data_IF_111771268436
#
_entry.id   IF_111771268436
#
_cell.length_a   1.000
_cell.length_b   1.000
_cell.length_c   1.000
_cell.angle_alpha   90.00
_cell.angle_beta   90.00
_cell.angle_gamma   90.00
#
_symmetry.space_group_name_H-M   'P 1'
#
loop_
_entity.id
_entity.type
_entity.pdbx_description
1 polymer ?
#
# COMPACT_ATOMS: atom_id res chain seq x y z
N UNK A 1 -5.60 -19.91 25.34
CA UNK A 1 -5.07 -18.94 24.85
C UNK A 1 -4.36 -17.91 25.53
N UNK A 2 -3.30 -17.85 25.36
CA UNK A 2 -3.13 -15.98 26.36
C UNK A 2 -2.78 -15.14 25.35
N UNK A 3 -3.52 -14.34 26.53
CA UNK A 3 -3.76 -12.78 25.73
C UNK A 3 -2.24 -12.06 26.39
N UNK A 4 -1.15 -11.71 25.36
CA UNK A 4 -0.36 -11.16 25.72
C UNK A 4 -0.45 -9.65 25.35
N UNK A 5 -0.82 -8.48 25.84
CA UNK A 5 -0.37 -6.93 25.51
C UNK A 5 0.02 -6.67 25.51
N UNK A 6 0.67 -6.08 23.76
CA UNK A 6 2.40 -5.82 23.50
C UNK A 6 2.43 -4.53 23.07
N UNK A 7 3.11 -3.48 23.78
CA UNK A 7 3.16 -2.09 23.27
C UNK A 7 4.08 -1.95 22.54
N UNK A 8 3.46 -1.14 21.22
CA UNK A 8 4.73 -0.49 20.07
C UNK A 8 5.90 0.79 20.40
N UNK A 9 6.48 0.49 20.24
CA UNK A 9 7.83 0.96 19.94
C UNK A 9 7.99 2.36 18.99
N UNK A 10 7.44 2.05 17.83
CA UNK A 10 7.31 3.71 16.75
C UNK A 10 6.30 3.84 15.89
N UNK A 11 5.55 4.72 15.37
CA UNK A 11 4.40 5.48 14.75
C UNK A 11 4.19 4.71 13.55
N UNK A 12 3.39 3.80 13.54
CA UNK A 12 3.12 3.10 11.96
C UNK A 12 2.11 1.93 12.04
N UNK A 13 1.31 2.23 12.70
CA UNK A 13 0.58 0.83 13.61
C UNK A 13 -0.91 0.39 12.63
N UNK A 14 -0.36 -0.84 12.43
CA UNK A 14 -1.32 -1.68 11.88
C UNK A 14 -2.33 -2.82 13.07
N UNK A 15 -3.23 -2.88 14.03
CA UNK A 15 -3.38 -3.57 14.56
C UNK A 15 -3.71 -5.10 13.92
N UNK A 16 -2.92 -5.70 14.03
CA UNK A 16 -3.40 -7.41 13.68
C UNK A 16 -3.43 -8.30 14.48
N UNK A 17 -4.10 -9.43 14.42
CA UNK A 17 -4.37 -10.72 14.88
C UNK A 17 -3.13 -11.42 14.11
N UNK A 18 -2.12 -12.11 14.70
CA UNK A 18 -0.99 -13.11 14.08
C UNK A 18 -0.92 -14.47 15.19
N UNK A 19 -1.69 -15.27 14.47
CA UNK A 19 -1.34 -16.71 14.90
C UNK A 19 -0.25 -18.12 14.03
N UNK A 20 0.07 -18.72 15.05
CA UNK A 20 1.71 -19.30 14.43
C UNK A 20 2.32 -20.21 15.58
N UNK A 21 2.94 -21.29 15.17
CA UNK A 21 3.81 -21.82 15.41
C UNK A 21 4.98 -21.37 16.51
N UNK A 22 5.24 -21.47 17.77
CA UNK A 22 6.19 -20.54 18.32
C UNK A 22 7.15 -20.90 18.40
N UNK A 23 8.27 -20.59 18.34
CA UNK A 23 9.64 -21.03 18.88
C UNK A 23 10.41 -20.31 19.64
N UNK A 24 10.82 -19.82 20.91
CA UNK A 24 11.40 -19.35 21.87
C UNK A 24 12.39 -19.57 22.37
N UNK A 25 13.47 -18.46 22.83
CA UNK A 25 14.57 -18.41 23.49
C UNK A 25 14.51 -17.12 24.38
N UNK A 26 15.46 -17.44 25.48
CA UNK A 26 16.23 -16.65 26.52
C UNK A 26 16.99 -15.31 26.32
N UNK A 27 18.04 -16.25 25.09
CA UNK A 27 19.20 -15.50 24.68
C UNK A 27 19.03 -14.60 23.36
N UNK A 28 20.16 -13.42 24.04
CA UNK A 28 20.24 -12.45 22.63
C UNK A 28 20.72 -13.51 21.25
N UNK A 29 19.90 -12.85 19.46
CA UNK A 29 20.33 -13.43 19.18
C UNK A 29 21.06 -12.89 18.18
N UNK A 30 22.12 -13.70 17.47
CA UNK A 30 23.33 -13.05 16.37
C UNK A 30 22.56 -13.57 14.79
N UNK A 31 22.08 -12.71 14.22
CA UNK A 31 21.24 -13.11 12.84
C UNK A 31 22.46 -13.58 12.15
N UNK A 32 23.64 -13.37 12.21
CA UNK A 32 25.00 -14.01 10.99
C UNK A 32 25.93 -15.08 11.99
N UNK A 33 25.72 -15.66 13.07
CA UNK A 33 26.16 -16.39 13.96
C UNK A 33 25.41 -17.18 13.98
N UNK A 34 24.07 -17.40 14.37
CA UNK A 34 22.79 -18.32 15.11
C UNK A 34 21.52 -18.87 13.89
N UNK A 35 21.45 -17.75 13.11
CA UNK A 35 20.76 -18.22 12.06
C UNK A 35 21.15 -18.75 10.54
N UNK A 36 20.44 -19.74 10.62
CA UNK A 36 21.06 -20.02 9.16
C UNK A 36 20.17 -20.05 7.95
N UNK A 37 20.46 -18.75 7.04
CA UNK A 37 19.64 -18.42 6.14
C UNK A 37 19.41 -19.40 4.76
N UNK A 38 20.12 -20.39 4.80
CA UNK A 38 19.14 -21.48 3.87
C UNK A 38 18.19 -22.29 4.27
N UNK A 39 18.37 -22.53 5.68
CA UNK A 39 17.28 -23.63 6.23
C UNK A 39 16.20 -22.74 6.91
N UNK A 40 16.81 -21.56 7.42
CA UNK A 40 15.81 -21.19 8.47
C UNK A 40 15.49 -21.69 9.12
N UNK A 41 16.85 -21.78 10.07
CA UNK A 41 16.66 -22.68 11.04
C UNK A 41 18.01 -21.63 12.22
N UNK A 42 17.14 -21.72 13.36
CA UNK A 42 18.00 -21.03 14.62
C UNK A 42 18.52 -22.17 15.35
N UNK A 43 20.15 -21.25 15.63
CA UNK A 43 20.76 -22.88 16.58
C UNK A 43 20.51 -22.77 17.84
N UNK A 44 19.95 -23.82 18.25
CA UNK A 44 19.64 -24.39 20.00
C UNK A 44 18.38 -24.05 19.88
N UNK A 45 17.26 -24.01 18.93
CA UNK A 45 16.08 -23.76 19.03
C UNK A 45 15.19 -24.13 17.83
N UNK A 46 15.99 -24.62 16.68
CA UNK A 46 14.95 -24.99 15.62
C UNK A 46 14.36 -24.60 14.24
N UNK A 47 13.64 -24.90 13.46
CA UNK A 47 13.01 -24.29 12.35
C UNK A 47 12.35 -22.83 13.08
N UNK A 48 12.66 -21.68 12.29
CA UNK A 48 11.95 -20.25 12.10
C UNK A 48 10.71 -20.45 11.22
N UNK A 49 11.12 -20.96 10.14
CA UNK A 49 10.60 -20.48 8.82
C UNK A 49 8.98 -20.62 8.90
N UNK A 50 8.03 -19.41 9.06
CA UNK A 50 6.86 -19.19 8.48
C UNK A 50 6.41 -19.24 10.66
N UNK A 51 7.14 -19.60 11.48
CA UNK A 51 6.87 -19.44 12.93
C UNK A 51 6.85 -17.92 13.28
N UNK A 52 6.67 -17.78 14.75
CA UNK A 52 6.40 -16.98 15.51
C UNK A 52 7.56 -17.32 16.43
N UNK A 53 8.93 -16.05 16.43
CA UNK A 53 9.73 -16.35 16.90
C UNK A 53 9.76 -15.41 18.14
N UNK A 54 10.20 -15.57 19.46
CA UNK A 54 9.97 -14.82 21.05
C UNK A 54 11.86 -15.12 21.36
N UNK A 55 12.30 -13.99 21.05
CA UNK A 55 13.53 -13.96 21.71
C UNK A 55 13.84 -12.76 22.48
N UNK A 56 14.88 -12.80 23.53
CA UNK A 56 15.40 -11.90 23.96
C UNK A 56 15.91 -10.39 23.15
N UNK A 57 16.52 -10.56 22.05
CA UNK A 57 16.30 -9.45 21.48
C UNK A 57 17.71 -9.86 19.83
N UNK A 58 17.86 -8.89 18.95
CA UNK A 58 19.26 -8.87 18.55
C UNK A 58 20.65 -8.65 19.07
N UNK A 59 21.24 -8.95 18.74
CA UNK A 59 22.66 -8.73 18.76
C UNK A 59 23.61 -8.43 17.44
N UNK A 60 25.03 -7.72 17.59
CA UNK A 60 25.59 -7.71 16.69
C UNK A 60 25.40 -6.45 15.84
N UNK A 61 26.22 -6.41 14.51
CA UNK A 61 26.10 -4.59 13.57
C UNK A 61 24.85 -4.92 12.78
N UNK A 62 25.91 -4.45 11.33
CA UNK A 62 24.56 -3.80 10.33
C UNK A 62 24.42 -5.01 9.46
N UNK A 63 25.35 -5.79 9.48
CA UNK A 63 25.20 -7.57 8.91
C UNK A 63 23.78 -8.30 8.68
N UNK A 64 23.92 -8.30 10.15
CA UNK A 64 22.45 -9.53 10.65
C UNK A 64 21.28 -9.00 9.86
N UNK A 65 20.63 -7.67 10.14
CA UNK A 65 19.22 -7.75 8.96
C UNK A 65 19.60 -8.59 7.61
N UNK A 66 20.82 -8.21 6.91
CA UNK A 66 20.70 -8.64 5.75
C UNK A 66 20.52 -10.19 5.81
N UNK A 67 20.79 -11.20 6.45
CA UNK A 67 20.74 -12.48 7.14
C UNK A 67 19.27 -12.49 6.83
N UNK A 68 18.74 -11.83 7.47
CA UNK A 68 17.28 -12.00 7.40
C UNK A 68 16.29 -11.90 6.40
N UNK A 69 17.02 -10.78 5.97
CA UNK A 69 16.18 -10.13 4.19
C UNK A 69 16.41 -11.60 3.27
N UNK A 70 17.68 -12.45 3.36
CA UNK A 70 18.16 -13.30 2.85
C UNK A 70 17.33 -14.49 3.13
N UNK A 71 16.65 -14.72 3.90
CA UNK A 71 15.25 -15.91 4.35
C UNK A 71 14.12 -15.35 3.46
N UNK A 72 13.65 -14.41 3.57
CA UNK A 72 12.44 -14.00 3.22
C UNK A 72 12.55 -14.32 1.56
N UNK A 73 13.47 -13.56 1.20
CA UNK A 73 13.65 -14.17 -0.45
C UNK A 73 13.69 -15.65 -0.80
N UNK A 74 13.80 -16.74 -0.06
CA UNK A 74 14.08 -18.24 0.13
C UNK A 74 12.83 -18.48 1.01
N UNK A 75 12.07 -17.54 1.19
CA UNK A 75 10.55 -17.92 1.81
C UNK A 75 10.72 -19.01 3.67
N UNK A 76 11.84 -18.98 3.92
CA UNK A 76 12.46 -19.33 4.94
C UNK A 76 12.35 -18.56 6.19
N UNK A 77 11.78 -17.23 6.25
CA UNK A 77 11.62 -16.12 7.40
C UNK A 77 10.87 -16.48 8.01
N UNK A 78 11.10 -15.81 9.51
CA UNK A 78 9.93 -15.87 10.76
C UNK A 78 8.54 -15.41 9.73
N UNK A 79 7.49 -15.51 10.62
CA UNK A 79 5.80 -15.07 10.12
C UNK A 79 5.95 -13.85 11.30
N UNK A 80 6.62 -13.57 12.51
CA UNK A 80 6.70 -12.55 13.51
C UNK A 80 7.82 -13.11 14.29
N UNK A 81 8.13 -11.70 14.42
CA UNK A 81 9.27 -11.40 15.49
C UNK A 81 8.66 -10.89 16.75
N UNK A 82 9.08 -11.32 18.36
CA UNK A 82 8.61 -10.75 19.57
C UNK A 82 10.07 -10.77 20.13
N UNK A 83 10.17 -9.54 20.37
CA UNK A 83 11.78 -8.84 21.00
C UNK A 83 11.47 -8.57 22.52
N UNK A 84 12.09 -8.92 23.57
CA UNK A 84 11.93 -7.51 24.78
C UNK A 84 13.07 -6.73 24.90
N UNK A 85 13.96 -6.52 23.96
CA UNK A 85 15.25 -5.57 23.79
C UNK A 85 15.03 -5.36 22.13
N UNK A 86 14.69 -4.17 22.22
CA UNK A 86 14.10 -3.44 20.41
C UNK A 86 15.18 -2.22 20.06
N UNK A 87 16.31 -2.80 20.00
CA UNK A 87 17.24 -2.30 19.32
C UNK A 87 17.63 -1.48 17.97
N UNK A 88 18.80 -0.91 17.10
CA UNK A 88 18.58 -0.69 15.86
C UNK A 88 19.24 -1.71 15.21
N UNK A 89 19.29 -2.77 15.62
CA UNK A 89 19.95 -4.32 14.49
C UNK A 89 18.05 -5.14 14.60
N UNK A 90 17.90 -4.82 15.62
CA UNK A 90 15.59 -5.91 15.79
C UNK A 90 15.51 -5.11 14.65
N UNK A 91 15.49 -3.30 14.98
CA UNK A 91 14.52 -2.57 14.10
C UNK A 91 14.65 -3.40 12.39
N UNK A 92 16.32 -2.75 12.15
CA UNK A 92 16.43 -3.04 11.03
C UNK A 92 16.38 -4.36 9.96
N UNK A 93 16.09 -5.19 11.29
CA UNK A 93 16.44 -6.87 10.87
C UNK A 93 14.93 -6.53 10.56
N UNK A 94 13.64 -6.35 11.01
CA UNK A 94 12.60 -6.60 10.94
C UNK A 94 11.91 -5.85 9.54
N UNK A 95 12.77 -4.58 9.76
CA UNK A 95 12.19 -3.67 8.66
C UNK A 95 12.53 -3.77 7.21
N UNK A 96 13.92 -4.31 6.80
CA UNK A 96 14.12 -4.94 5.83
C UNK A 96 13.47 -6.27 5.36
N UNK A 97 13.28 -7.33 6.26
CA UNK A 97 12.63 -8.41 5.96
C UNK A 97 10.80 -8.30 5.90
N UNK A 98 10.55 -6.62 6.03
CA UNK A 98 9.27 -7.23 6.55
C UNK A 98 8.31 -8.45 7.57
N UNK A 99 9.15 -8.53 8.66
CA UNK A 99 8.74 -9.26 9.54
C UNK A 99 7.85 -8.25 10.61
N UNK A 100 6.80 -8.54 10.63
CA UNK A 100 5.77 -8.27 11.88
C UNK A 100 6.85 -8.17 13.57
N UNK A 101 7.11 -6.74 13.72
CA UNK A 101 7.63 -6.89 15.34
C UNK A 101 7.20 -6.50 16.62
N UNK A 102 7.40 -7.23 17.17
CA UNK A 102 6.38 -6.76 18.58
C UNK A 102 7.48 -6.93 19.90
N UNK A 103 6.45 -5.76 20.85
CA UNK A 103 7.75 -5.64 21.95
C UNK A 103 6.75 -6.35 23.50
N UNK A 104 8.02 -7.18 24.12
CA UNK A 104 7.59 -7.83 25.63
C UNK A 104 7.86 -6.84 26.45
N UNK A 105 7.75 -6.86 27.25
CA UNK A 105 8.42 -5.93 28.41
C UNK A 105 8.40 -7.36 29.58
N UNK A 106 8.43 -8.76 29.68
CA UNK A 106 8.95 -9.34 30.48
C UNK A 106 8.53 -10.90 29.60
N UNK A 107 9.99 -11.20 29.00
CA UNK A 107 9.97 -12.59 28.24
C UNK A 107 9.97 -13.87 28.82
N UNK A 108 10.37 -13.39 30.91
CA UNK A 108 10.46 -14.75 31.50
C UNK A 108 8.88 -15.08 31.37
N UNK A 109 8.26 -14.70 31.97
CA UNK A 109 6.30 -14.71 32.05
C UNK A 109 5.79 -15.83 30.85
N UNK A 110 6.66 -14.94 29.54
CA UNK A 110 6.25 -15.27 28.28
C UNK A 110 6.72 -16.91 27.94
N UNK A 111 8.05 -16.97 28.36
CA UNK A 111 8.75 -18.68 28.26
C UNK A 111 8.06 -19.73 28.68
N UNK A 112 7.18 -19.29 30.23
CA UNK A 112 7.12 -20.26 31.10
C UNK A 112 5.74 -20.53 30.64
N UNK A 113 4.92 -20.16 29.96
CA UNK A 113 3.70 -20.51 29.13
C UNK A 113 3.94 -21.74 28.40
N UNK A 114 5.32 -21.62 27.13
CA UNK A 114 5.73 -22.50 26.49
C UNK A 114 6.39 -23.55 27.12
N UNK A 115 6.85 -23.26 27.91
CA UNK A 115 7.80 -24.61 28.51
C UNK A 115 6.68 -25.34 29.30
N UNK A 116 5.46 -25.26 29.39
CA UNK A 116 4.20 -26.47 29.74
C UNK A 116 3.89 -27.14 28.37
N UNK A 117 4.21 -26.67 26.67
CA UNK A 117 3.86 -27.22 25.77
C UNK A 117 2.75 -26.70 25.20
N UNK A 118 2.77 -25.51 25.40
CA UNK A 118 2.10 -24.36 24.17
C UNK A 118 2.56 -24.68 23.31
N UNK A 119 2.28 -24.54 21.80
CA UNK A 119 2.94 -24.81 20.22
C UNK A 119 2.14 -23.94 19.55
N UNK A 120 1.46 -23.10 19.32
CA UNK A 120 0.83 -22.24 18.83
C UNK A 120 0.18 -20.97 19.74
N UNK A 121 0.19 -19.91 19.41
CA UNK A 121 -0.32 -18.38 20.38
C UNK A 121 -0.77 -17.64 19.15
N UNK A 122 -1.79 -16.87 19.55
CA UNK A 122 -2.09 -15.99 18.59
C UNK A 122 -1.51 -14.20 19.49
N UNK A 123 -1.18 -13.43 18.46
CA UNK A 123 -0.01 -12.49 19.57
C UNK A 123 -1.55 -10.67 18.74
N UNK A 124 -2.03 -10.46 19.64
CA UNK A 124 -2.57 -9.05 19.09
C UNK A 124 -2.00 -7.68 19.33
N UNK A 125 -1.68 -6.84 18.65
CA UNK A 125 -0.77 -5.91 19.07
C UNK A 125 -0.93 -4.93 17.90
N UNK A 126 0.05 -3.51 17.95
CA UNK A 126 0.54 -2.92 16.75
C UNK A 126 1.69 -3.37 16.62
N UNK A 127 1.87 -3.77 15.20
CA UNK A 127 3.32 -4.23 14.73
C UNK A 127 3.73 -3.43 13.31
N UNK A 128 5.46 -3.18 13.42
CA UNK A 128 5.85 -2.30 12.48
C UNK A 128 5.58 -2.80 11.34
N UNK A 129 4.96 -2.15 10.00
CA UNK A 129 5.12 -2.76 8.76
C UNK A 129 6.07 -1.53 8.21
N UNK A 130 7.07 -1.79 8.01
CA UNK A 130 7.56 -1.28 6.64
C UNK A 130 7.53 -1.56 4.91
N UNK A 131 6.61 -1.91 5.09
CA UNK A 131 6.25 -1.80 3.40
C UNK A 131 5.52 -1.12 3.46
N UNK A 132 5.97 -0.11 1.68
CA UNK A 132 5.47 0.93 1.02
C UNK A 132 4.08 0.71 0.88
N UNK A 133 3.73 1.74 0.64
CA UNK A 133 1.53 1.66 0.56
C UNK A 133 1.05 2.64 -0.33
N UNK A 134 0.43 1.75 -1.42
CA UNK A 134 0.09 2.19 -2.55
C UNK A 134 -1.42 2.96 -2.48
N UNK A 135 -1.44 4.04 -3.07
CA UNK A 135 -2.93 4.85 -2.75
C UNK A 135 -2.95 5.27 -4.47
N UNK A 136 -4.48 4.83 -4.90
CA UNK A 136 -4.74 4.85 -6.66
C UNK A 136 -6.07 6.14 -5.80
N UNK A 137 -5.45 7.16 -6.48
CA UNK A 137 -6.87 8.54 -6.84
C UNK A 137 -7.49 8.02 -8.03
N UNK A 138 -9.04 7.99 -8.26
CA UNK A 138 -9.75 7.68 -9.81
C UNK A 138 -10.87 8.65 -9.66
N UNK A 139 -11.61 8.50 -10.87
CA UNK A 139 -12.62 9.28 -11.25
C UNK A 139 -12.32 9.82 -12.48
N UNK A 140 -13.55 10.79 -12.61
CA UNK A 140 -13.58 11.38 -13.86
C UNK A 140 -12.99 12.15 -14.45
N UNK A 141 -12.77 12.74 -15.77
CA UNK A 141 -12.22 14.07 -15.94
C UNK A 141 -12.80 15.12 -15.15
N UNK A 142 -11.94 15.89 -15.24
CA UNK A 142 -12.66 17.61 -13.88
C UNK A 142 -12.63 16.92 -12.82
N UNK A 143 -12.63 15.78 -11.86
CA UNK A 143 -13.28 15.01 -10.42
C UNK A 143 -11.79 16.18 -9.62
N UNK A 144 -11.00 16.28 -10.57
CA UNK A 144 -10.02 16.81 -9.36
C UNK A 144 -8.60 16.17 -8.81
N UNK A 145 -8.66 14.73 -9.50
CA UNK A 145 -7.81 13.87 -8.97
C UNK A 145 -6.01 14.39 -9.17
N UNK A 146 -5.18 14.81 -9.91
CA UNK A 146 -4.37 15.59 -10.11
C UNK A 146 -4.38 16.71 -8.80
N UNK A 147 -5.14 17.26 -8.78
CA UNK A 147 -4.90 18.11 -7.24
C UNK A 147 -5.52 17.88 -6.32
N UNK A 148 -6.16 16.86 -5.94
CA UNK A 148 -5.93 16.15 -4.92
C UNK A 148 -4.92 15.30 -4.24
N UNK A 149 -4.33 14.30 -5.46
CA UNK A 149 -2.93 13.57 -5.36
C UNK A 149 -1.87 14.44 -4.94
N UNK A 150 -1.58 15.82 -5.49
CA UNK A 150 -0.49 16.65 -5.27
C UNK A 150 -1.03 17.35 -3.75
N UNK A 151 -1.94 17.63 -3.68
CA UNK A 151 -2.27 17.71 -1.98
C UNK A 151 -2.14 16.98 -1.07
N UNK A 152 -2.26 15.72 -1.39
CA UNK A 152 -1.95 14.09 -0.43
C UNK A 152 -0.14 14.07 -0.19
N UNK A 153 0.29 14.44 -1.56
CA UNK A 153 1.19 14.33 -1.56
C UNK A 153 2.35 14.94 -0.81
N UNK A 154 1.92 16.78 -1.05
CA UNK A 154 2.28 17.94 -0.20
C UNK A 154 2.15 17.54 1.11
N UNK A 155 1.15 17.31 1.99
CA UNK A 155 0.79 16.99 3.35
C UNK A 155 1.40 15.71 3.88
N UNK A 156 1.71 14.58 2.92
CA UNK A 156 2.41 13.61 3.51
C UNK A 156 3.78 14.00 3.71
N UNK A 157 4.33 15.00 2.89
CA UNK A 157 5.96 15.36 2.90
C UNK A 157 5.80 16.11 4.59
N UNK A 158 5.23 17.07 4.52
CA UNK A 158 4.92 18.11 5.49
C UNK A 158 5.04 16.90 6.66
N UNK A 159 4.31 16.32 7.32
CA UNK A 159 4.07 15.08 8.18
C UNK A 159 5.42 14.47 8.35
N UNK A 160 6.58 14.31 7.61
CA UNK A 160 7.37 13.50 7.70
C UNK A 160 7.72 12.08 6.43
N UNK A 161 6.55 12.22 5.95
CA UNK A 161 6.56 10.50 5.45
C UNK A 161 7.57 10.39 4.34
N UNK A 162 8.19 9.51 3.73
CA UNK A 162 8.35 9.63 2.29
C UNK A 162 7.10 8.97 1.35
N UNK A 163 6.74 9.95 0.92
CA UNK A 163 5.50 9.87 0.07
C UNK A 163 6.09 10.63 -1.44
N UNK A 164 6.03 9.89 -2.52
CA UNK A 164 5.92 10.27 -3.84
C UNK A 164 4.63 10.30 -4.77
N UNK A 165 4.81 10.99 -5.53
CA UNK A 165 3.44 11.30 -6.55
C UNK A 165 3.96 10.95 -7.73
N UNK A 166 3.06 10.13 -8.47
CA UNK A 166 2.95 9.63 -10.01
C UNK A 166 1.77 9.59 -10.82
N UNK A 167 1.77 9.25 -11.77
CA UNK A 167 0.55 9.24 -12.85
C UNK A 167 0.21 8.00 -13.73
N UNK A 168 -0.77 7.54 -14.00
CA UNK A 168 -0.80 7.58 -15.53
C UNK A 168 -1.86 8.23 -16.73
N UNK A 169 -1.34 8.22 -17.98
CA UNK A 169 -0.02 6.97 -18.16
C UNK A 169 1.03 7.73 -18.05
N UNK A 170 2.03 7.10 -17.94
CA UNK A 170 3.23 7.15 -17.38
C UNK A 170 4.55 7.56 -18.47
N UNK A 171 4.07 6.90 -19.63
CA UNK A 171 5.28 6.73 -20.86
C UNK A 171 4.80 8.54 -21.13
N UNK A 172 5.90 9.03 -21.60
CA UNK A 172 5.52 10.53 -22.38
C UNK A 172 5.29 9.85 -24.30
N UNK A 173 5.27 8.67 -24.57
CA UNK A 173 4.86 8.18 -26.10
C UNK A 173 3.25 7.81 -25.83
N UNK A 174 3.42 6.70 -24.92
CA UNK A 174 1.66 6.32 -24.79
C UNK A 174 1.00 7.75 -24.48
N UNK A 175 1.09 8.63 -23.61
CA UNK A 175 0.48 9.67 -23.44
C UNK A 175 0.21 10.88 -24.78
N UNK A 176 1.61 10.65 -25.91
CA UNK A 176 1.43 11.57 -27.12
C UNK A 176 0.23 11.00 -28.23
N UNK A 177 0.08 9.41 -27.99
CA UNK A 177 -0.84 8.77 -28.80
C UNK A 177 -1.84 9.11 -28.22
N UNK A 178 -2.68 9.15 -26.98
CA UNK A 178 -4.16 9.08 -26.56
C UNK A 178 -4.00 10.74 -26.64
N UNK A 179 -3.10 12.14 -26.73
CA UNK A 179 -3.08 13.24 -26.85
C UNK A 179 -3.66 13.70 -28.26
N UNK A 180 -2.82 13.19 -29.22
CA UNK A 180 -2.88 13.71 -30.33
C UNK A 180 -3.98 12.92 -31.54
N UNK A 181 -4.82 11.68 -30.71
CA UNK A 181 -5.31 10.96 -31.60
C UNK A 181 -4.78 10.72 -32.73
N UNK A 182 -3.43 10.49 -33.38
CA UNK A 182 -2.96 10.06 -34.55
C UNK A 182 -2.91 8.99 -34.96
N UNK A 183 -3.27 8.14 -33.92
CA UNK A 183 -3.96 6.53 -34.59
C UNK A 183 -5.68 6.80 -34.04
N UNK A 184 -5.79 5.34 -34.56
CA UNK A 184 -7.52 5.25 -34.47
C UNK A 184 -7.03 3.92 -33.70
N UNK A 185 -7.23 3.82 -32.69
CA UNK A 185 -6.84 2.82 -31.63
C UNK A 185 -8.39 2.07 -31.43
N UNK A 186 -8.82 0.37 -31.28
CA UNK A 186 -10.18 -0.17 -30.58
C UNK A 186 -9.68 -0.39 -29.16
N UNK A 187 -10.98 -0.33 -29.10
CA UNK A 187 -11.05 -0.09 -27.01
C UNK A 187 -9.95 -0.81 -26.61
N UNK A 188 -10.01 -2.07 -27.22
CA UNK A 188 -8.87 -3.60 -26.70
C UNK A 188 -7.66 -2.82 -26.94
N UNK A 189 -7.22 -2.55 -27.86
CA UNK A 189 -5.50 -1.66 -28.23
C UNK A 189 -5.04 -0.58 -26.80
N UNK A 190 -6.34 0.31 -27.06
CA UNK A 190 -5.96 1.32 -25.81
C UNK A 190 -5.79 1.12 -24.72
N UNK A 191 -6.16 -0.20 -23.97
CA UNK A 191 -6.70 -1.11 -22.47
C UNK A 191 -5.25 -1.77 -22.39
N UNK A 192 -4.39 -2.52 -23.54
CA UNK A 192 -3.58 -3.01 -23.68
C UNK A 192 -2.40 -1.81 -23.17
N UNK A 193 -2.57 -1.22 -24.17
CA UNK A 193 -1.19 -0.42 -24.21
C UNK A 193 -1.28 0.84 -22.73
N UNK A 194 -2.61 0.96 -22.23
CA UNK A 194 -2.47 1.01 -20.95
C UNK A 194 -1.60 0.31 -19.87
N UNK A 195 -2.27 -1.08 -20.15
CA UNK A 195 -1.64 -2.03 -19.32
C UNK A 195 -0.13 -2.39 -19.46
N UNK A 196 0.27 -2.59 -20.53
CA UNK A 196 1.72 -2.24 -20.52
C UNK A 196 2.62 -0.92 -20.19
N UNK A 197 1.85 0.30 -20.50
CA UNK A 197 2.59 1.51 -20.04
C UNK A 197 2.81 0.92 -18.26
N UNK A 198 1.32 0.59 -17.39
CA UNK A 198 1.72 0.08 -16.12
C UNK A 198 2.61 -0.50 -15.56
N UNK A 199 2.95 -1.69 -16.65
CA UNK A 199 3.76 -2.81 -16.09
C UNK A 199 5.09 -2.15 -15.92
N UNK A 200 5.43 -1.07 -17.40
CA UNK A 200 6.58 -0.32 -16.97
C UNK A 200 7.09 0.86 -15.56
N UNK A 201 5.67 1.45 -15.54
CA UNK A 201 5.58 2.55 -14.57
C UNK A 201 5.58 1.32 -12.97
N UNK A 202 5.49 0.13 -12.77
CA UNK A 202 5.13 -0.74 -11.90
C UNK A 202 6.98 -1.00 -11.48
N UNK A 203 7.40 -1.88 -12.52
CA UNK A 203 8.72 -2.02 -12.30
C UNK A 203 9.86 -1.29 -12.15
N UNK A 204 9.20 0.19 -12.78
CA UNK A 204 10.51 1.19 -13.10
C UNK A 204 10.49 2.30 -11.43
N UNK A 205 9.16 1.90 -11.37
CA UNK A 205 9.15 3.39 -9.92
C UNK A 205 7.96 2.74 -8.91
N UNK A 206 6.89 2.34 -8.68
CA UNK A 206 6.20 1.84 -7.94
C UNK A 206 6.46 0.48 -6.77
N UNK A 207 7.14 -0.21 -7.70
CA UNK A 207 7.82 -1.15 -6.59
C UNK A 207 9.30 -0.39 -5.86
N UNK A 208 9.69 -0.52 -6.75
CA UNK A 208 10.92 0.38 -6.03
C UNK A 208 10.61 1.16 -4.78
N UNK A 209 10.00 1.96 -5.04
CA UNK A 209 9.57 2.76 -3.81
C UNK A 209 8.77 2.40 -2.92
N UNK A 210 7.78 1.93 -2.81
CA UNK A 210 7.08 0.50 -2.26
C UNK A 210 8.07 0.07 -1.26
N UNK A 211 8.84 -0.42 -2.18
CA UNK A 211 10.42 -1.69 -1.41
C UNK A 211 11.21 -0.62 -0.30
N UNK A 212 10.78 0.55 -0.58
CA UNK A 212 11.93 2.17 0.34
C UNK A 212 10.59 2.30 1.82
N UNK A 213 9.34 1.60 1.81
CA UNK A 213 8.37 1.72 2.75
C UNK A 213 8.07 3.58 2.51
N UNK A 214 7.68 3.65 1.06
CA UNK A 214 7.76 5.27 0.54
C UNK A 214 5.93 5.04 0.52
N UNK A 215 5.12 6.24 0.48
CA UNK A 215 3.60 6.32 0.41
C UNK A 215 3.65 6.44 -1.25
N UNK A 216 3.26 5.52 -1.86
CA UNK A 216 3.01 6.26 -3.73
C UNK A 216 1.84 6.42 -3.78
N UNK A 217 1.60 7.43 -4.07
CA UNK A 217 0.51 8.41 -4.78
C UNK A 217 0.38 8.36 -6.34
N UNK A 218 -0.70 7.24 -6.59
CA UNK A 218 -1.11 7.39 -8.30
C UNK A 218 -2.57 8.25 -8.36
N UNK A 219 -2.56 8.99 -9.37
CA UNK A 219 -3.45 9.83 -10.57
C UNK A 219 -3.52 8.89 -11.33
N UNK A 220 -4.69 7.95 -10.99
CA UNK A 220 -5.06 6.62 -12.18
C UNK A 220 -4.37 5.76 -11.63
N UNK A 221 -5.09 4.59 -11.96
CA UNK A 221 -4.61 2.87 -12.03
C UNK A 221 -5.33 2.01 -12.34
N UNK A 222 -5.41 0.80 -12.03
CA UNK A 222 -6.29 -0.45 -12.79
C UNK A 222 -7.43 -0.05 -12.92
N UNK A 223 -8.05 0.96 -12.27
CA UNK A 223 -9.30 0.81 -12.42
C UNK A 223 -10.26 1.94 -13.25
N UNK A 224 -9.16 3.50 -13.84
CA UNK A 224 -9.43 3.67 -14.61
C UNK A 224 -9.35 3.16 -16.06
N UNK A 225 -8.71 1.81 -16.22
CA UNK A 225 -8.70 0.82 -17.42
C UNK A 225 -10.26 0.20 -17.82
N UNK A 226 -10.37 -0.13 -16.49
CA UNK A 226 -11.68 -1.07 -16.07
C UNK A 226 -12.82 -0.21 -16.33
N UNK A 227 -12.76 1.23 -15.54
CA UNK A 227 -13.95 2.18 -15.71
C UNK A 227 -13.92 2.77 -17.87
N UNK A 228 -12.50 3.40 -18.08
CA UNK A 228 -12.82 4.04 -19.31
C UNK A 228 -13.20 3.10 -20.54
N UNK A 229 -11.91 2.19 -20.96
CA UNK A 229 -12.38 0.44 -21.59
C UNK A 229 -14.06 0.13 -21.28
N UNK A 230 -14.30 0.21 -20.33
CA UNK A 230 -15.35 -0.72 -19.93
C UNK A 230 -16.47 0.00 -20.71
N UNK A 231 -16.38 1.63 -20.58
CA UNK A 231 -17.60 2.33 -21.02
C UNK A 231 -17.98 2.15 -22.46
N UNK A 232 -16.93 2.13 -22.75
CA UNK A 232 -16.20 0.93 -24.64
C UNK A 232 -16.88 0.26 -25.14
N UNK A 233 -17.39 -0.83 -23.85
CA UNK A 233 -18.09 -1.66 -24.31
C UNK A 233 -16.95 -3.40 -24.09
N UNK A 234 -15.31 -2.84 -23.69
CA UNK A 234 -14.73 -3.77 -23.70
C UNK A 234 -15.18 -4.89 -21.84
N UNK A 235 -15.02 -5.93 -21.87
CA UNK A 235 -15.37 -7.13 -21.37
C UNK A 235 -14.69 -6.85 -19.93
N UNK A 236 -15.34 -6.72 -18.74
CA UNK A 236 -14.59 -5.85 -17.54
C UNK A 236 -13.26 -7.48 -16.84
N UNK A 237 -14.03 -8.57 -17.55
CA UNK A 237 -13.18 -9.61 -16.80
C UNK A 237 -12.11 -9.99 -17.59
N UNK A 238 -12.16 -9.72 -18.60
CA UNK A 238 -10.87 -9.40 -19.71
C UNK A 238 -10.19 -8.37 -18.81
N UNK A 239 -10.78 -7.48 -18.63
CA UNK A 239 -9.57 -6.19 -18.61
C UNK A 239 -9.38 -6.41 -16.67
N UNK A 240 -9.59 -7.09 -16.08
CA UNK A 240 -9.40 -7.74 -14.70
C UNK A 240 -8.22 -8.70 -14.76
N UNK A 241 -8.09 -9.43 -15.58
CA UNK A 241 -7.55 -10.43 -16.34
C UNK A 241 -6.17 -10.50 -16.81
N UNK A 242 -5.94 -9.01 -17.50
CA UNK A 242 -5.06 -8.31 -17.98
C UNK A 242 -3.81 -7.51 -16.87
N UNK A 243 -4.67 -7.38 -15.51
CA UNK A 243 -4.00 -6.85 -14.46
C UNK A 243 -3.82 -7.70 -13.24
N UNK A 244 -3.94 -9.06 -13.52
CA UNK A 244 -3.60 -9.74 -12.53
C UNK A 244 -2.64 -10.03 -11.59
N UNK A 245 -1.66 -9.67 -12.46
CA UNK A 245 0.15 -9.71 -11.98
C UNK A 245 0.38 -8.45 -11.13
N UNK A 246 -0.38 -7.57 -11.63
CA UNK A 246 0.19 -5.67 -10.92
C UNK A 246 -0.75 -5.73 -9.42
N UNK A 247 -0.01 -5.02 -8.18
CA UNK A 247 -0.66 -5.26 -6.90
C UNK A 247 -2.22 -4.52 -6.70
N UNK A 248 -2.76 -5.04 -6.24
CA UNK A 248 -3.67 -3.66 -5.51
C UNK A 248 -3.48 -2.82 -5.33
N UNK A 249 -3.96 -1.79 -5.29
CA UNK A 249 -3.83 -0.41 -4.19
C UNK A 249 -4.12 -0.36 -2.58
N UNK A 250 -3.32 -0.63 -1.73
CA UNK A 250 -3.63 -0.37 -0.37
C UNK A 250 -4.59 0.24 -0.31
N UNK A 251 -5.31 1.44 -0.53
CA UNK A 251 -6.48 2.27 -0.78
C UNK A 251 -6.18 2.70 -2.47
N UNK A 252 -7.93 2.97 -2.75
CA UNK A 252 -8.35 3.44 -3.51
C UNK A 252 -9.65 4.50 -3.16
N UNK A 253 -9.22 5.75 -3.52
CA UNK A 253 -10.36 7.04 -3.27
C UNK A 253 -10.84 7.60 -4.81
N UNK A 254 -12.07 7.09 -4.94
CA UNK A 254 -13.43 7.62 -6.06
C UNK A 254 -13.53 8.70 -5.88
N UNK A 255 -13.25 9.48 -6.60
CA UNK A 255 -14.00 11.51 -7.09
C UNK A 255 -14.70 11.13 -7.68
N UNK A 256 -16.06 10.92 -7.20
CA UNK A 256 -17.78 10.78 -8.12
C UNK A 256 -17.83 12.24 -8.04
N UNK A 257 -17.78 12.93 -9.08
CA UNK A 257 -18.51 13.80 -9.91
C UNK A 257 -19.41 13.71 -11.06
N UNK A 258 -20.68 14.09 -10.69
CA UNK A 258 -21.27 14.69 -12.13
C UNK A 258 -20.67 14.71 -13.39
N UNK A 259 -20.65 14.19 -14.51
CA UNK A 259 -19.60 14.15 -15.54
C UNK A 259 -20.08 15.69 -16.43
N UNK A 260 -20.99 16.32 -16.30
CA UNK A 260 -21.43 17.48 -16.76
C UNK A 260 -20.68 18.62 -16.10
N UNK A 261 -20.71 18.39 -14.79
CA UNK A 261 -20.20 19.31 -13.81
C UNK A 261 -18.30 19.23 -14.14
N UNK A 262 -17.88 17.86 -14.22
CA UNK A 262 -16.34 17.53 -14.00
C UNK A 262 -15.90 18.25 -16.03
N UNK A 263 -16.67 17.86 -16.88
CA UNK A 263 -16.87 18.87 -18.12
C UNK A 263 -16.36 20.30 -17.96
N UNK A 264 -17.54 20.56 -16.72
CA UNK A 264 -17.87 22.50 -17.32
C UNK A 264 -16.17 22.56 -16.63
N UNK A 265 -15.77 22.06 -15.69
CA UNK A 265 -14.66 22.27 -15.01
C UNK A 265 -13.33 22.16 -15.88
N UNK A 266 -13.30 21.05 -16.46
CA UNK A 266 -12.46 21.30 -17.62
C UNK A 266 -12.19 22.12 -18.62
N UNK A 267 -13.25 22.61 -19.29
CA UNK A 267 -13.55 23.71 -20.34
C UNK A 267 -13.05 25.02 -19.65
N UNK A 268 -13.10 25.31 -18.23
CA UNK A 268 -13.03 26.65 -17.37
C UNK A 268 -11.24 26.37 -17.34
N UNK A 269 -10.71 25.70 -17.05
CA UNK A 269 -9.61 25.59 -16.80
C UNK A 269 -8.45 25.87 -18.47
N UNK A 270 -9.40 25.99 -19.25
CA UNK A 270 -8.41 26.00 -20.84
C UNK A 270 -8.23 24.71 -20.93
N UNK A 271 -8.02 23.72 -20.74
CA UNK A 271 -7.87 22.32 -21.56
C UNK A 271 -8.13 21.54 -22.27
N UNK A 272 -9.55 22.30 -22.71
CA UNK A 272 -10.88 21.24 -23.25
C UNK A 272 -10.97 22.38 -24.67
N UNK A 273 -11.17 21.55 -25.59
CA UNK A 273 -11.88 21.87 -26.83
C UNK A 273 -13.15 21.34 -27.63
N UNK A 274 -14.08 22.04 -27.74
CA UNK A 274 -15.72 22.25 -27.56
C UNK A 274 -15.94 20.67 -28.01
N UNK A 275 -15.39 19.76 -28.77
CA UNK A 275 -15.91 18.27 -29.22
C UNK A 275 -15.90 16.94 -28.71
N UNK A 276 -16.18 17.57 -27.04
CA UNK A 276 -16.23 16.89 -26.35
C UNK A 276 -17.51 16.73 -25.94
N UNK A 277 -18.25 17.18 -26.22
CA UNK A 277 -19.93 17.21 -25.20
C UNK A 277 -20.47 15.92 -26.03
N UNK A 278 -20.25 15.51 -27.02
CA UNK A 278 -20.97 14.17 -27.31
C UNK A 278 -20.61 12.72 -26.88
N UNK A 279 -19.85 13.20 -25.81
CA UNK A 279 -19.39 12.08 -25.05
C UNK A 279 -19.84 11.76 -23.39
N UNK A 280 -20.98 12.62 -23.01
CA UNK A 280 -21.54 12.84 -21.83
C UNK A 280 -22.12 11.14 -21.29
N UNK A 281 -22.92 10.88 -22.82
CA UNK A 281 -23.00 9.20 -22.46
C UNK A 281 -21.57 8.10 -22.04
N UNK A 282 -20.82 8.05 -22.53
CA UNK A 282 -19.79 7.15 -21.90
C UNK A 282 -19.04 7.72 -20.75
N UNK A 283 -19.18 8.84 -20.43
CA UNK A 283 -18.76 9.39 -19.03
C UNK A 283 -19.82 8.90 -17.60
N UNK A 284 -20.82 8.90 -18.43
CA UNK A 284 -22.21 8.19 -17.56
C UNK A 284 -22.25 6.64 -17.30
N UNK A 285 -21.79 5.75 -18.32
CA UNK A 285 -21.45 4.75 -18.05
C UNK A 285 -20.03 4.20 -17.47
N UNK A 286 -18.68 5.33 -17.41
CA UNK A 286 -17.94 4.81 -17.25
C UNK A 286 -17.82 5.10 -15.43
N UNK A 287 -19.00 6.29 -14.67
CA UNK A 287 -19.14 6.55 -13.57
C UNK A 287 -19.68 5.32 -12.79
N UNK A 288 -21.12 5.09 -13.99
CA UNK A 288 -21.59 3.60 -13.07
C UNK A 288 -20.38 2.77 -13.03
N UNK A 289 -19.71 2.19 -13.74
CA UNK A 289 -18.83 0.77 -13.49
C UNK A 289 -17.69 1.76 -12.15
N UNK A 290 -17.67 2.87 -11.99
CA UNK A 290 -16.58 3.12 -10.64
C UNK A 290 -17.58 2.98 -9.53
N UNK A 291 -18.99 3.67 -9.93
CA UNK A 291 -19.68 3.45 -8.61
C UNK A 291 -20.13 1.83 -8.42
N UNK A 292 -19.73 0.48 -9.25
CA UNK A 292 -20.06 -1.18 -9.15
C UNK A 292 -18.81 -0.76 -8.19
N UNK A 293 -17.93 -0.58 -8.70
CA UNK A 293 -16.50 -1.00 -8.11
C UNK A 293 -16.53 -0.74 -6.73
N UNK A 294 -16.88 0.94 -6.25
CA UNK A 294 -16.78 1.03 -4.79
C UNK A 294 -18.18 0.40 -4.00
N UNK A 295 -19.04 -0.04 -4.97
CA UNK A 295 -20.23 -1.49 -3.93
C UNK A 295 -19.76 -2.23 -3.57
N UNK A 296 -18.34 -2.71 -4.75
CA UNK A 296 -17.77 -3.98 -4.24
C UNK A 296 -16.64 -3.95 -3.33
N UNK A 297 -16.85 -2.67 -2.48
CA UNK A 297 -15.38 -2.28 -1.87
C UNK A 297 -14.30 -1.98 -2.25
N UNK A 298 -14.20 -2.11 -3.26
CA UNK A 298 -12.98 -1.95 -4.04
C UNK A 298 -11.92 -0.70 -3.94
N UNK A 299 -13.07 0.52 -3.86
CA UNK A 299 -12.55 1.43 -2.98
C UNK A 299 -13.44 2.84 -2.69
N UNK A 300 -13.07 3.47 -1.95
CA UNK A 300 -13.72 4.57 -1.05
C UNK A 300 -14.54 5.83 -1.64
N UNK A 301 -15.47 5.91 -1.98
CA UNK A 301 -16.08 7.30 -2.26
C UNK A 301 -16.05 8.21 -1.88
N UNK A 302 -15.59 9.92 -2.39
CA UNK A 302 -15.28 10.87 -2.15
C UNK A 302 -16.57 11.71 -2.96
N UNK A 303 -17.37 12.65 -2.33
CA UNK A 303 -17.85 13.49 -3.02
C UNK A 303 -17.34 14.51 -3.40
N UNK A 304 -17.02 14.90 -4.63
CA UNK A 304 -16.39 15.50 -5.57
C UNK A 304 -16.83 17.17 -6.29
N UNK A 305 -18.16 16.82 -5.86
CA UNK A 305 -18.95 18.86 -6.34
C UNK A 305 -18.83 19.49 -5.18
N UNK A 306 -18.19 19.20 -4.20
CA UNK A 306 -17.91 19.62 -3.21
C UNK A 306 -16.31 20.53 -3.10
N UNK A 307 -16.33 21.96 -2.61
CA UNK A 307 -15.33 22.57 -3.31
C UNK A 307 -13.44 21.79 -2.56
N UNK A 308 -12.06 21.90 -3.19
CA UNK A 308 -11.35 21.36 -3.20
C UNK A 308 -11.16 21.14 -1.94
N UNK A 309 -10.83 22.10 -0.95
CA UNK A 309 -10.07 22.45 0.46
C UNK A 309 -11.13 21.14 1.09
N UNK A 310 -12.58 20.99 1.18
CA UNK A 310 -13.38 19.93 1.60
C UNK A 310 -13.16 18.57 1.25
N UNK A 311 -13.09 18.66 -0.18
CA UNK A 311 -12.77 17.24 -0.88
C UNK A 311 -11.07 16.81 -0.15
N UNK A 312 -10.46 17.74 -0.24
CA UNK A 312 -9.23 17.27 0.17
C UNK A 312 -8.82 16.96 1.63
N UNK A 313 -9.77 17.61 2.65
CA UNK A 313 -9.87 17.24 3.91
C UNK A 313 -10.43 16.29 4.22
N UNK A 314 -11.89 15.84 3.59
CA UNK A 314 -12.55 13.86 3.60
C UNK A 314 -11.35 13.01 3.09
N UNK A 315 -10.65 13.37 1.63
CA UNK A 315 -9.60 12.23 1.40
C UNK A 315 -8.46 12.37 2.90
N UNK A 316 -7.64 13.20 3.18
CA UNK A 316 -7.25 13.10 4.44
C UNK A 316 -7.72 12.25 5.04
N UNK A 317 -8.80 12.42 6.27
CA UNK A 317 -8.77 11.68 6.67
C UNK A 317 -9.01 10.03 6.48
N UNK A 318 -9.48 9.75 5.33
CA UNK A 318 -9.76 8.44 4.66
C UNK A 318 -8.00 7.96 4.86
N UNK A 319 -6.93 8.48 4.05
CA UNK A 319 -6.02 8.39 4.64
C UNK A 319 -5.65 8.17 5.75
N UNK A 320 -5.63 9.05 6.75
CA UNK A 320 -4.94 8.90 8.83
C UNK A 320 -5.64 7.72 8.75
N UNK A 321 -7.26 7.52 8.77
CA UNK A 321 -7.53 6.14 9.46
C UNK A 321 -6.82 4.82 8.62
N UNK A 322 -6.87 4.47 7.46
CA UNK A 322 -6.26 3.67 6.96
C UNK A 322 -5.02 3.45 6.98
N UNK A 323 -3.92 4.52 7.08
CA UNK A 323 -2.55 4.58 8.02
C UNK A 323 -2.17 4.36 9.09
N UNK A 324 -3.57 4.19 10.05
CA UNK A 324 -3.64 3.91 11.34
C UNK A 324 -2.56 5.12 12.09
N UNK A 325 -2.34 6.36 11.81
CA UNK A 325 -1.25 7.31 11.99
C UNK A 325 -2.58 8.77 12.08
N UNK A 326 -2.39 8.88 13.32
CA UNK A 326 -3.02 10.68 13.59
C UNK A 326 -1.88 11.64 12.93
N UNK A 327 -2.48 12.04 11.30
CA UNK A 327 -1.51 13.17 10.80
C UNK A 327 -2.38 14.26 10.81
N UNK A 328 -2.93 14.94 12.03
CA UNK A 328 -3.77 15.74 12.10
C UNK A 328 -3.12 17.52 12.67
N UNK A 329 -1.43 16.98 13.14
CA UNK A 329 -0.89 18.28 13.63
C UNK A 329 -0.12 18.74 12.02
N UNK A 330 -0.29 18.16 11.12
CA UNK A 330 0.71 18.45 9.76
C UNK A 330 -0.49 18.86 8.54
N UNK A 331 -1.45 19.15 8.72
CA UNK A 331 -2.50 19.96 8.09
C UNK A 331 -3.45 20.56 8.99
N UNK A 332 -2.49 21.99 9.19
CA UNK A 332 -3.41 22.91 9.91
C UNK A 332 -4.62 23.05 9.60
N UNK A 333 -4.75 23.92 8.19
CA UNK A 333 -6.30 23.86 7.60
C UNK A 333 -7.45 22.58 7.84
N UNK A 334 -7.09 21.97 8.41
CA UNK A 334 -8.18 20.75 8.86
C UNK A 334 -8.24 21.20 10.47
N UNK A 335 -7.31 21.78 10.87
CA UNK A 335 -8.02 22.04 12.69
C UNK A 335 -9.48 23.16 12.20
#
# INVERSE_FOLDING_TARGET
MVEVSITPVFRGSVSKTICGEVVATDTLVSPLGDLDPEEGYLRGVGSVAGKIVVIKGFTGSTVGPYVIYSMVKRGKAPKALVAEVIDASTVASAVLADIPLYKVDDLSRLLDLYRGGARVACIEGEFLRFRGILIAIEGLDGAGKTSLAKALHKALLNCGFRAVYTYEPYSNAIREIFELGSLKLTPEVEALLMVADRYSHYAGVIRPELGTGAIVILDRYIYSTLAYQGSLGVDIGWLESLHKYLPEPDLCIYLDVDPELGLKRKVNAGSYRLRYFENVGRLRRAREIYLDLVSKGKMVLVDASQDLPTVVRTAFEIVIRELGVDLRRCYPEVQ
#
